data_IF_253168481099
#
_entry.id   IF_253168481099
#
_cell.length_a   1.000
_cell.length_b   1.000
_cell.length_c   1.000
_cell.angle_alpha   90.00
_cell.angle_beta   90.00
_cell.angle_gamma   90.00
#
_symmetry.space_group_name_H-M   'P 1'
#
loop_
_entity.id
_entity.type
_entity.pdbx_description
1 polymer ?
#
# COMPACT_ATOMS: atom_id res chain seq x y z
N UNK A 1 -18.93 -35.80 -2.01
CA UNK A 1 -17.92 -35.15 -3.10
C UNK A 1 -18.38 -34.18 -3.24
N UNK A 2 -17.78 -33.44 -2.38
CA UNK A 2 -18.19 -31.51 -2.56
C UNK A 2 -17.34 -31.01 -3.03
N UNK A 3 -17.20 -30.42 -4.21
CA UNK A 3 -16.58 -29.62 -5.07
C UNK A 3 -16.34 -28.42 -4.87
N UNK A 4 -15.01 -28.03 -3.50
CA UNK A 4 -15.21 -26.71 -3.43
C UNK A 4 -14.15 -25.95 -4.28
N UNK A 5 -15.24 -25.17 -5.55
CA UNK A 5 -13.78 -24.99 -6.64
C UNK A 5 -14.25 -23.39 -6.86
N UNK A 6 -15.46 -22.56 -6.35
CA UNK A 6 -15.50 -21.42 -6.82
C UNK A 6 -15.36 -20.43 -5.81
N UNK A 7 -14.47 -19.57 -5.44
CA UNK A 7 -14.48 -17.87 -4.96
C UNK A 7 -13.65 -18.18 -3.68
N UNK A 8 -12.68 -18.66 -3.18
CA UNK A 8 -11.82 -18.71 -2.34
C UNK A 8 -11.03 -17.29 -1.86
N UNK A 9 -11.10 -16.51 -2.42
CA UNK A 9 -10.41 -14.84 -2.60
C UNK A 9 -11.33 -13.85 -3.39
N UNK A 10 -11.65 -12.77 -3.05
CA UNK A 10 -12.55 -11.90 -3.80
C UNK A 10 -11.38 -10.38 -2.90
N UNK A 11 -11.55 -9.54 -3.84
CA UNK A 11 -11.07 -8.14 -3.57
C UNK A 11 -12.45 -7.01 -3.49
N UNK A 12 -12.64 -6.85 -2.30
CA UNK A 12 -13.50 -5.32 -2.26
C UNK A 12 -12.85 -3.96 -1.83
N UNK A 13 -12.88 -2.82 -2.72
CA UNK A 13 -12.73 -1.65 -1.91
C UNK A 13 -14.14 -1.15 -1.19
N UNK A 14 -13.96 -1.04 -0.05
CA UNK A 14 -15.32 -0.51 0.45
C UNK A 14 -15.09 0.64 1.27
N UNK A 15 -15.30 1.55 0.78
CA UNK A 15 -15.76 3.28 1.09
C UNK A 15 -16.77 3.18 2.50
N UNK A 16 -15.26 3.53 3.75
CA UNK A 16 -15.84 3.96 5.27
C UNK A 16 -15.88 5.42 5.28
N UNK A 17 -16.73 5.81 6.16
CA UNK A 17 -17.29 6.71 6.67
C UNK A 17 -16.53 7.33 7.94
N UNK A 18 -15.66 8.60 8.00
CA UNK A 18 -14.71 8.59 8.90
C UNK A 18 -15.56 9.87 10.14
N UNK A 19 -15.52 9.45 11.36
CA UNK A 19 -15.42 10.07 12.41
C UNK A 19 -14.40 10.66 13.42
N UNK A 20 -14.38 11.83 13.82
CA UNK A 20 -13.00 12.16 14.08
C UNK A 20 -13.33 12.46 15.58
N UNK A 21 -12.19 11.74 16.42
CA UNK A 21 -12.25 12.00 17.61
C UNK A 21 -10.28 11.97 18.39
N UNK A 22 -9.96 13.05 18.76
CA UNK A 22 -8.80 13.34 19.04
C UNK A 22 -8.04 12.68 20.74
N UNK A 23 -6.39 13.03 20.12
CA UNK A 23 -5.79 13.03 20.73
C UNK A 23 -5.41 12.44 22.67
N UNK A 24 -4.12 11.20 22.48
CA UNK A 24 -3.22 11.27 23.33
C UNK A 24 -2.15 10.46 22.97
N UNK A 25 -0.98 11.30 23.31
CA UNK A 25 0.23 10.79 23.14
C UNK A 25 0.61 9.77 23.69
N UNK A 26 1.40 8.90 22.46
CA UNK A 26 2.40 7.78 23.00
C UNK A 26 3.74 8.29 22.35
N UNK A 27 4.84 7.30 22.56
CA UNK A 27 6.19 7.74 21.58
C UNK A 27 6.67 7.79 20.30
N UNK A 28 6.61 8.20 19.43
CA UNK A 28 7.29 8.11 18.21
C UNK A 28 7.21 7.14 17.06
N UNK A 29 6.05 6.79 16.58
CA UNK A 29 5.71 5.57 15.12
C UNK A 29 5.73 7.17 14.30
N UNK A 30 7.08 6.29 13.09
CA UNK A 30 6.54 7.28 12.21
C UNK A 30 4.78 6.63 11.92
N UNK A 31 4.37 8.36 11.77
CA UNK A 31 2.82 8.27 11.44
C UNK A 31 3.28 8.82 10.29
N UNK A 32 2.93 7.93 9.10
CA UNK A 32 2.60 8.49 7.22
C UNK A 32 1.54 9.34 7.88
N UNK A 33 1.71 10.53 7.52
CA UNK A 33 0.73 11.79 7.61
C UNK A 33 -0.15 11.49 6.94
N UNK A 34 -1.21 11.17 7.69
CA UNK A 34 -2.71 10.62 7.03
C UNK A 34 -3.77 11.89 6.92
N UNK A 35 -3.20 12.81 6.40
CA UNK A 35 -4.21 14.27 6.29
C UNK A 35 -4.58 13.92 5.18
N UNK A 36 -5.94 14.17 5.51
CA UNK A 36 -7.00 13.96 4.21
C UNK A 36 -6.64 15.22 3.86
N UNK A 37 -6.66 15.71 2.51
CA UNK A 37 -6.53 16.41 1.39
C UNK A 37 -7.91 17.72 2.06
N UNK A 38 -7.91 18.73 2.43
CA UNK A 38 -8.74 19.82 2.09
C UNK A 38 -9.61 20.00 1.05
N UNK A 39 -10.81 20.51 0.82
CA UNK A 39 -11.31 20.83 -0.35
C UNK A 39 -11.05 22.38 -1.04
N UNK A 40 -10.30 22.17 -1.98
CA UNK A 40 -10.11 23.67 -3.04
C UNK A 40 -9.48 24.55 -1.61
N UNK A 41 -7.95 23.99 -0.81
CA UNK A 41 -7.38 25.60 -0.40
C UNK A 41 -6.89 26.39 -0.68
N UNK A 42 -6.27 27.60 -0.04
CA UNK A 42 -5.40 28.40 -1.27
C UNK A 42 -4.37 27.91 -1.43
N UNK A 43 -3.97 28.45 -2.60
CA UNK A 43 -2.46 28.26 -3.59
C UNK A 43 -1.35 27.70 -2.88
N UNK A 44 -1.33 28.43 -1.98
CA UNK A 44 -0.35 28.49 -0.86
C UNK A 44 -0.24 27.15 0.48
N UNK A 45 -1.48 26.78 0.14
CA UNK A 45 -1.31 24.92 1.17
C UNK A 45 0.08 24.64 0.99
N UNK A 46 0.71 24.25 0.04
CA UNK A 46 1.88 23.10 0.13
C UNK A 46 2.65 23.71 0.78
N UNK A 47 2.95 25.24 1.07
CA UNK A 47 4.01 25.85 1.84
C UNK A 47 4.28 25.30 2.98
N UNK A 48 2.92 25.36 3.73
CA UNK A 48 3.10 25.20 4.95
C UNK A 48 2.38 23.96 5.70
N UNK A 49 2.02 22.89 4.73
CA UNK A 49 1.33 21.80 5.24
C UNK A 49 1.71 20.53 4.43
N UNK A 50 2.77 20.82 4.16
CA UNK A 50 3.66 19.48 3.41
C UNK A 50 2.59 19.00 2.11
N UNK A 51 2.72 17.51 2.60
CA UNK A 51 1.57 16.46 1.67
C UNK A 51 0.15 16.16 2.71
N UNK A 52 -0.80 15.85 1.65
CA UNK A 52 -1.94 15.62 2.04
C UNK A 52 -2.53 14.09 0.84
N UNK A 53 -3.74 13.43 1.66
CA UNK A 53 -3.85 12.25 0.46
C UNK A 53 -5.22 12.71 -0.21
N UNK A 54 -5.59 11.79 -1.26
CA UNK A 54 -7.18 11.49 -1.98
C UNK A 54 -7.24 10.32 -2.44
N UNK A 55 -8.44 10.63 -2.59
CA UNK A 55 -9.31 9.26 -3.00
C UNK A 55 -8.41 9.24 -4.41
N UNK A 56 -7.67 8.07 -4.93
CA UNK A 56 -7.75 8.15 -6.32
C UNK A 56 -8.49 7.60 -7.34
N UNK A 57 -8.78 7.89 -8.64
CA UNK A 57 -9.32 7.39 -9.59
C UNK A 57 -9.14 5.81 -10.27
N UNK A 58 -7.76 5.79 -10.28
CA UNK A 58 -7.43 5.16 -10.89
C UNK A 58 -6.11 4.62 -9.80
N UNK A 59 -6.40 3.16 -8.93
CA UNK A 59 -5.48 2.69 -8.00
C UNK A 59 -5.24 0.87 -8.51
N UNK A 60 -4.06 0.95 -9.13
CA UNK A 60 -3.36 -0.85 -9.44
C UNK A 60 -2.75 -1.14 -9.09
N UNK A 61 -2.51 -2.81 -8.47
CA UNK A 61 -1.58 -2.99 -7.57
C UNK A 61 -1.50 -4.55 -8.57
N UNK A 62 -0.18 -5.27 -9.02
CA UNK A 62 -0.28 -6.17 -9.15
C UNK A 62 0.18 -7.47 -8.35
N UNK A 63 -0.92 -7.94 -7.83
CA UNK A 63 -0.74 -9.29 -6.72
C UNK A 63 -0.21 -10.46 -6.88
N UNK A 64 0.57 -11.04 -6.58
CA UNK A 64 1.41 -12.47 -6.57
C UNK A 64 1.27 -13.42 -5.56
N UNK A 65 1.06 -12.85 -4.75
CA UNK A 65 0.67 -13.98 -3.52
C UNK A 65 0.01 -13.66 -2.28
N UNK A 66 -0.91 -13.93 -1.50
CA UNK A 66 -1.72 -13.36 0.13
C UNK A 66 -2.20 -14.88 0.30
N UNK A 67 -2.05 -14.65 1.66
CA UNK A 67 -2.32 -15.87 2.49
C UNK A 67 -2.09 -15.36 4.24
N UNK A 68 -2.85 -16.13 4.63
CA UNK A 68 -2.56 -15.46 6.29
C UNK A 68 -1.04 -16.93 6.99
N UNK A 69 -1.00 -16.29 8.44
CA UNK A 69 0.05 -16.90 9.20
C UNK A 69 -0.16 -17.42 10.41
N UNK A 70 0.14 -18.03 10.94
CA UNK A 70 0.17 -18.42 12.68
C UNK A 70 1.14 -17.09 13.65
N UNK A 71 2.24 -17.11 12.54
CA UNK A 71 3.23 -15.46 13.61
C UNK A 71 3.45 -14.38 12.51
N UNK A 72 3.96 -13.62 13.01
CA UNK A 72 3.98 -12.55 12.02
C UNK A 72 5.46 -12.85 11.35
N UNK A 73 4.90 -12.87 9.82
CA UNK A 73 5.70 -12.97 8.83
C UNK A 73 6.76 -11.76 8.56
N UNK A 74 7.12 -10.79 9.20
CA UNK A 74 7.91 -9.80 9.42
C UNK A 74 8.42 -9.45 11.03
N UNK A 75 9.25 -10.71 10.99
CA UNK A 75 10.13 -10.46 12.40
C UNK A 75 11.36 -9.14 12.06
N UNK A 76 11.42 -8.13 13.28
CA UNK A 76 12.14 -7.03 13.04
C UNK A 76 11.96 -6.00 14.06
N UNK A 77 12.90 -5.16 14.20
CA UNK A 77 12.68 -4.00 14.97
C UNK A 77 12.56 -2.92 14.09
N UNK A 78 11.71 -2.01 13.29
CA UNK A 78 11.69 -1.03 12.80
C UNK A 78 11.84 0.49 13.70
N UNK A 79 12.52 1.41 13.14
CA UNK A 79 13.30 2.13 13.76
C UNK A 79 12.94 3.84 12.89
N UNK A 80 12.05 4.53 13.90
CA UNK A 80 11.39 5.82 12.81
C UNK A 80 12.53 6.51 12.72
N UNK A 81 12.37 7.56 11.59
CA UNK A 81 12.71 8.81 10.84
C UNK A 81 13.72 9.92 11.66
N UNK A 82 14.17 9.89 12.62
CA UNK A 82 15.32 10.77 13.83
C UNK A 82 16.51 10.30 13.87
N UNK A 83 16.92 9.45 12.55
CA UNK A 83 18.83 9.38 13.11
C UNK A 83 18.98 7.69 13.07
N UNK A 84 17.80 6.69 13.17
CA UNK A 84 17.93 5.53 13.28
C UNK A 84 18.59 4.42 12.15
N UNK A 85 18.74 3.45 13.13
CA UNK A 85 19.32 2.40 11.88
C UNK A 85 18.31 1.04 11.81
N UNK A 86 18.07 1.39 10.84
CA UNK A 86 16.69 0.09 10.67
C UNK A 86 17.38 -0.78 10.91
N UNK A 87 17.05 -1.97 11.87
CA UNK A 87 17.23 -3.16 11.53
C UNK A 87 16.61 -3.90 10.66
N UNK A 88 17.20 -4.89 9.64
CA UNK A 88 17.01 -5.91 8.73
C UNK A 88 15.64 -6.38 9.07
N UNK A 89 14.58 -6.27 8.54
CA UNK A 89 13.35 -7.52 8.96
C UNK A 89 13.35 -8.83 7.78
N UNK A 90 13.42 -9.71 8.72
CA UNK A 90 13.42 -11.02 7.96
C UNK A 90 12.22 -11.50 7.51
N UNK A 91 11.75 -11.90 6.32
CA UNK A 91 10.55 -12.54 5.59
C UNK A 91 10.73 -14.11 6.41
N UNK A 92 9.80 -14.26 7.19
CA UNK A 92 9.56 -15.90 7.62
C UNK A 92 8.10 -16.35 7.25
N UNK A 93 8.29 -16.82 6.48
CA UNK A 93 7.00 -17.34 5.41
C UNK A 93 6.64 -18.75 6.71
N UNK A 94 7.57 -19.46 7.18
CA UNK A 94 7.66 -21.16 7.70
C UNK A 94 6.08 -20.96 8.44
N UNK A 95 5.41 -20.47 8.97
CA UNK A 95 4.13 -20.55 9.77
C UNK A 95 2.97 -19.79 8.69
N UNK A 96 3.33 -19.23 7.43
CA UNK A 96 2.18 -19.22 6.34
C UNK A 96 1.66 -20.08 5.41
N UNK A 97 0.35 -19.57 5.41
CA UNK A 97 -0.34 -20.68 4.54
C UNK A 97 -0.94 -19.87 3.12
N UNK A 98 -0.58 -19.67 2.00
CA UNK A 98 -0.94 -19.11 1.15
C UNK A 98 -2.77 -19.22 0.75
N UNK A 99 -3.27 -18.43 0.61
CA UNK A 99 -4.76 -18.10 0.20
C UNK A 99 -5.17 -17.87 -1.64
N UNK A 100 -3.95 -17.22 -2.40
CA UNK A 100 -3.59 -17.37 -3.37
C UNK A 100 -1.96 -16.89 -4.09
N UNK A 101 -2.00 -17.68 -5.31
CA UNK A 101 -1.01 -18.11 -5.55
C UNK A 101 -0.93 -17.74 -7.13
N UNK A 102 -0.19 -16.58 -7.66
CA UNK A 102 -0.32 -16.33 -9.40
C UNK A 102 1.50 -15.84 -9.90
N UNK A 103 2.02 -16.67 -10.30
CA UNK A 103 4.10 -16.22 -10.08
C UNK A 103 4.01 -15.45 -11.66
N UNK A 104 2.50 -15.24 -12.60
CA UNK A 104 3.06 -14.04 -13.01
C UNK A 104 2.49 -12.62 -12.60
N UNK A 105 1.73 -12.85 -11.62
CA UNK A 105 1.01 -11.45 -10.90
C UNK A 105 0.01 -11.22 -11.67
N UNK A 106 -1.64 -10.85 -10.63
CA UNK A 106 -2.54 -10.15 -11.42
C UNK A 106 -2.41 -8.91 -11.16
N UNK A 107 -2.73 -8.18 -11.83
CA UNK A 107 -3.05 -6.54 -11.89
C UNK A 107 -4.51 -6.26 -11.87
N UNK A 108 -4.81 -6.02 -10.44
CA UNK A 108 -6.45 -5.29 -10.29
C UNK A 108 -6.03 -3.98 -9.94
N UNK A 109 -7.71 -2.94 -10.30
CA UNK A 109 -7.51 -1.40 -9.86
C UNK A 109 -8.49 -1.50 -9.12
N UNK A 110 -8.07 -0.89 -7.48
CA UNK A 110 -8.73 -1.09 -6.61
C UNK A 110 -9.31 0.07 -6.07
N UNK A 111 -9.57 1.05 -7.23
CA UNK A 111 -10.44 2.02 -7.38
C UNK A 111 -11.91 1.47 -8.21
N UNK A 112 -13.18 2.28 -7.45
CA UNK A 112 -14.26 1.82 -8.23
C UNK A 112 -15.32 1.11 -7.08
N UNK A 113 -14.30 0.47 -6.54
CA UNK A 113 -15.54 -0.27 -4.87
C UNK A 113 -16.15 -1.59 -5.21
N UNK A 114 -15.51 -2.18 -6.59
CA UNK A 114 -16.24 -3.30 -6.73
C UNK A 114 -15.08 -4.59 -6.72
N UNK A 115 -16.32 -5.50 -6.06
CA UNK A 115 -15.55 -7.14 -5.89
C UNK A 115 -14.97 -7.42 -6.90
N UNK A 116 -14.02 -7.90 -6.82
CA UNK A 116 -12.78 -8.33 -8.07
C UNK A 116 -12.52 -9.96 -7.56
N UNK A 117 -13.01 -11.30 -8.24
CA UNK A 117 -12.51 -12.18 -8.07
C UNK A 117 -11.05 -12.67 -8.73
N UNK A 118 -10.18 -12.96 -8.12
CA UNK A 118 -9.01 -13.12 -8.03
C UNK A 118 -8.84 -14.39 -9.10
N UNK A 119 -8.60 -14.23 -10.47
CA UNK A 119 -8.37 -15.21 -11.98
C UNK A 119 -7.39 -15.52 -11.91
N UNK A 120 -6.90 -16.11 -12.59
CA UNK A 120 -5.44 -16.68 -13.35
C UNK A 120 -3.91 -17.14 -12.71
N UNK A 121 -4.72 -17.73 -11.14
CA UNK A 121 -3.41 -18.30 -10.42
C UNK A 121 -4.30 -19.71 -9.58
N UNK A 122 -3.97 -19.94 -8.46
CA UNK A 122 -4.28 -21.16 -7.48
C UNK A 122 -4.90 -20.04 -6.02
N UNK A 123 -6.25 -21.07 -5.98
CA UNK A 123 -6.76 -20.30 -4.66
C UNK A 123 -6.60 -21.51 -3.76
N UNK A 124 -6.30 -21.14 -2.66
CA UNK A 124 -6.15 -22.38 -1.95
C UNK A 124 -6.46 -22.03 -0.54
N UNK A 125 -7.45 -23.15 0.01
CA UNK A 125 -8.13 -23.11 1.54
C UNK A 125 -6.57 -23.37 2.63
N UNK A 126 -6.94 -22.42 3.66
CA UNK A 126 -5.68 -23.07 4.87
C UNK A 126 -6.57 -23.85 5.43
N UNK A 127 -5.64 -24.81 6.46
CA UNK A 127 -6.27 -25.46 7.11
C UNK A 127 -7.06 -24.90 8.41
N UNK A 128 -8.04 -25.39 8.75
CA UNK A 128 -9.01 -24.90 9.71
C UNK A 128 -8.44 -24.15 11.21
N UNK A 129 -8.38 -22.88 11.59
CA UNK A 129 -7.50 -22.29 12.77
C UNK A 129 -7.98 -21.05 12.80
N UNK A 130 -7.02 -20.35 13.74
CA UNK A 130 -6.57 -18.88 14.29
C UNK A 130 -5.97 -18.03 13.25
N UNK A 131 -5.71 -17.50 12.54
CA UNK A 131 -4.65 -16.40 12.24
C UNK A 131 -4.47 -15.39 12.07
N UNK A 132 -3.64 -15.23 13.10
CA UNK A 132 -3.66 -13.21 14.00
C UNK A 132 -2.83 -12.58 12.85
N UNK A 133 -2.38 -13.08 11.65
CA UNK A 133 -1.69 -12.33 11.05
C UNK A 133 -2.24 -12.79 9.09
N UNK A 134 -2.00 -11.82 8.71
CA UNK A 134 -1.71 -12.02 7.08
C UNK A 134 -0.50 -11.28 6.38
N UNK A 135 -0.19 -11.97 4.85
CA UNK A 135 0.55 -11.14 4.03
C UNK A 135 0.25 -10.85 3.10
N UNK A 136 0.35 -10.17 2.15
CA UNK A 136 0.56 -9.80 0.48
C UNK A 136 1.85 -9.83 0.02
N UNK A 137 2.13 -10.32 -1.35
CA UNK A 137 3.04 -9.79 -2.51
C UNK A 137 2.96 -9.11 -3.18
N UNK A 138 3.19 -8.20 -3.44
CA UNK A 138 3.09 -7.23 -4.78
C UNK A 138 4.29 -6.96 -5.50
N UNK A 139 3.91 -6.77 -6.80
CA UNK A 139 4.96 -5.89 -7.34
C UNK A 139 4.97 -4.48 -6.82
N UNK A 140 6.03 -3.96 -6.20
CA UNK A 140 6.23 -2.38 -6.46
C UNK A 140 6.62 -1.01 -7.27
N UNK A 141 5.33 -1.45 -8.28
CA UNK A 141 4.95 -0.91 -9.52
C UNK A 141 3.62 -0.70 -9.18
N UNK A 142 3.11 0.86 -8.95
CA UNK A 142 0.92 1.16 -8.50
C UNK A 142 0.95 2.03 -10.46
N UNK A 143 -0.17 1.72 -10.81
CA UNK A 143 -0.56 2.58 -11.79
C UNK A 143 -1.70 3.57 -10.86
N UNK A 144 -1.63 4.88 -10.89
CA UNK A 144 -2.46 5.67 -10.31
C UNK A 144 -2.89 6.68 -11.38
N UNK A 145 -3.97 7.08 -10.81
CA UNK A 145 -4.43 8.50 -11.74
C UNK A 145 -5.35 8.92 -10.18
N UNK A 146 -5.52 10.08 -10.47
CA UNK A 146 -6.28 11.31 -9.57
C UNK A 146 -5.78 12.69 -10.17
N UNK A 147 -7.02 13.56 -8.99
CA UNK A 147 -6.84 15.31 -9.32
C UNK A 147 -7.62 15.76 -8.39
N UNK A 148 -6.49 16.67 -7.87
CA UNK A 148 -6.73 17.75 -6.92
C UNK A 148 -7.35 19.24 -7.51
N UNK A 149 -8.05 19.99 -6.44
CA UNK A 149 -8.14 21.24 -6.71
C UNK A 149 -7.39 22.21 -5.70
N UNK A 150 -6.57 22.81 -6.23
CA UNK A 150 -6.05 24.03 -5.43
C UNK A 150 -6.09 25.64 -5.74
N UNK A 151 -6.89 26.32 -5.16
CA UNK A 151 -6.39 27.87 -5.35
C UNK A 151 -7.95 28.02 -6.58
N UNK A 152 -8.73 27.33 -6.68
CA UNK A 152 -9.74 27.36 -7.66
C UNK A 152 -9.48 27.04 -8.55
N UNK A 153 -8.48 26.03 -9.43
CA UNK A 153 -7.63 25.51 -10.18
C UNK A 153 -7.89 24.10 -9.84
N UNK A 154 -8.98 23.12 -10.82
CA UNK A 154 -8.25 21.40 -10.68
C UNK A 154 -6.99 20.84 -11.62
N UNK A 155 -6.03 20.26 -11.14
CA UNK A 155 -5.03 19.80 -11.33
C UNK A 155 -4.90 18.28 -11.72
N UNK A 156 -4.53 17.94 -12.59
CA UNK A 156 -4.84 16.43 -13.15
C UNK A 156 -3.89 15.57 -13.18
N UNK A 157 -3.44 14.58 -12.83
CA UNK A 157 -2.53 13.64 -12.85
C UNK A 157 -1.68 13.37 -14.16
N UNK A 158 -0.50 13.72 -14.79
CA UNK A 158 0.29 13.41 -15.72
C UNK A 158 1.53 12.82 -15.55
N UNK A 159 2.06 11.69 -16.62
CA UNK A 159 2.68 10.90 -16.55
C UNK A 159 3.93 11.72 -17.21
N UNK A 160 4.92 12.15 -16.71
CA UNK A 160 6.11 12.48 -16.74
C UNK A 160 7.55 11.42 -16.91
N UNK A 161 8.46 11.67 -17.16
CA UNK A 161 10.06 11.02 -17.35
C UNK A 161 10.94 12.09 -16.67
N UNK A 162 11.21 11.95 -15.89
CA UNK A 162 12.67 13.10 -14.79
C UNK A 162 12.98 11.92 -14.42
N UNK A 163 14.70 12.82 -14.50
CA UNK A 163 15.64 12.06 -14.11
C UNK A 163 15.91 10.37 -14.43
N UNK A 164 15.15 9.61 -15.48
CA UNK A 164 14.91 8.04 -15.14
C UNK A 164 13.49 7.56 -14.95
N UNK A 165 12.94 7.97 -13.72
CA UNK A 165 11.89 7.98 -13.11
C UNK A 165 10.41 7.82 -13.87
N UNK A 166 9.79 7.62 -13.69
CA UNK A 166 8.38 7.82 -13.95
C UNK A 166 7.81 8.68 -13.10
N UNK A 167 7.47 9.86 -12.57
CA UNK A 167 6.61 10.32 -11.88
C UNK A 167 5.25 11.23 -12.19
N UNK A 168 4.26 11.07 -11.18
CA UNK A 168 3.11 12.02 -11.22
C UNK A 168 2.94 13.33 -11.31
N UNK A 169 2.82 14.22 -12.31
CA UNK A 169 3.07 16.05 -12.26
C UNK A 169 1.42 16.15 -12.65
N UNK A 170 1.47 17.47 -12.18
CA UNK A 170 -0.57 18.28 -12.40
C UNK A 170 0.25 18.87 -13.61
N UNK A 171 -1.09 18.74 -13.99
CA UNK A 171 -1.56 19.62 -15.49
C UNK A 171 -3.35 20.53 -15.33
N UNK A 172 -3.06 21.59 -15.80
CA UNK A 172 -4.46 21.86 -15.65
C UNK A 172 -5.24 22.02 -16.74
N UNK A 173 -4.87 21.17 -17.85
CA UNK A 173 -5.63 20.81 -19.08
C UNK A 173 -6.21 19.41 -18.63
N UNK A 174 -7.57 18.84 -18.74
CA UNK A 174 -8.30 17.51 -18.40
C UNK A 174 -8.35 16.83 -19.49
N UNK A 175 -7.51 17.32 -20.80
CA UNK A 175 -7.27 16.62 -22.17
C UNK A 175 -6.16 16.05 -21.77
N UNK A 176 -5.29 16.15 -20.53
CA UNK A 176 -3.63 15.54 -19.98
C UNK A 176 -3.87 14.96 -19.61
N UNK A 177 -5.29 14.66 -18.53
CA UNK A 177 -5.26 13.80 -17.56
C UNK A 177 -5.25 11.98 -18.00
N UNK A 178 -4.24 11.73 -17.47
CA UNK A 178 -3.43 10.33 -17.98
C UNK A 178 -3.19 9.73 -16.45
N UNK A 179 -2.92 8.05 -16.68
CA UNK A 179 -2.06 7.55 -15.55
C UNK A 179 -0.93 7.67 -15.61
N UNK A 180 -0.19 7.55 -14.31
CA UNK A 180 1.27 7.11 -14.71
C UNK A 180 1.76 6.06 -13.72
N UNK A 181 2.57 4.97 -13.65
CA UNK A 181 3.72 3.71 -12.73
C UNK A 181 4.52 4.66 -12.28
N UNK A 182 3.84 4.46 -10.74
CA UNK A 182 5.01 4.44 -9.87
C UNK A 182 6.00 3.50 -9.05
N UNK A 183 7.14 3.51 -8.96
CA UNK A 183 8.35 2.55 -9.00
C UNK A 183 8.52 2.49 -7.56
N UNK A 184 8.30 2.07 -6.24
CA UNK A 184 8.80 2.48 -4.95
C UNK A 184 9.78 1.63 -4.52
N UNK A 185 10.42 2.65 -4.45
CA UNK A 185 11.98 2.07 -4.46
C UNK A 185 12.41 2.55 -2.77
N UNK A 186 11.88 3.75 -1.98
CA UNK A 186 11.63 4.08 -0.88
C UNK A 186 10.33 4.58 -0.46
N UNK A 187 9.83 4.25 0.87
CA UNK A 187 8.53 4.23 1.58
C UNK A 187 8.15 5.88 1.97
N UNK A 188 9.53 6.87 1.87
CA UNK A 188 9.34 8.30 2.18
C UNK A 188 9.91 8.64 0.81
N UNK A 189 10.24 8.40 -0.22
CA UNK A 189 10.36 9.40 -1.43
C UNK A 189 9.95 8.56 -2.41
N UNK A 190 9.10 7.78 -2.55
CA UNK A 190 8.90 7.20 -3.74
C UNK A 190 9.66 6.53 -4.54
N UNK A 191 9.64 6.97 -5.71
CA UNK A 191 10.54 6.36 -6.96
C UNK A 191 12.35 7.12 -7.00
N UNK A 192 12.52 7.86 -5.93
CA UNK A 192 14.11 8.19 -5.89
C UNK A 192 14.86 7.53 -4.39
N UNK A 193 16.12 6.99 -4.91
CA UNK A 193 16.91 7.13 -4.03
C UNK A 193 17.86 7.74 -3.56
N UNK A 194 17.28 8.39 -2.34
CA UNK A 194 18.27 9.41 -2.02
C UNK A 194 19.94 8.97 -1.71
N UNK A 195 21.02 9.41 -1.95
CA UNK A 195 22.50 8.94 -1.23
C UNK A 195 22.52 8.35 0.30
N UNK A 196 23.11 7.61 0.37
CA UNK A 196 23.36 7.16 1.30
C UNK A 196 23.76 7.92 2.65
N UNK A 197 23.41 9.04 2.59
CA UNK A 197 24.00 9.97 4.07
C UNK A 197 22.15 10.05 4.66
N UNK A 198 21.47 9.80 3.95
CA UNK A 198 20.33 10.16 4.96
C UNK A 198 18.89 8.89 4.65
N UNK A 199 18.40 8.62 5.66
CA UNK A 199 17.32 7.90 6.24
C UNK A 199 16.54 7.69 4.37
N UNK A 200 16.97 6.03 4.28
CA UNK A 200 16.35 5.09 3.32
C UNK A 200 15.34 4.23 4.13
N UNK A 201 13.64 4.82 3.96
CA UNK A 201 13.15 3.46 4.05
C UNK A 201 12.56 2.25 3.58
N UNK A 202 13.20 1.57 3.40
CA UNK A 202 13.39 0.31 3.17
C UNK A 202 12.08 -0.73 3.77
N UNK A 203 11.36 -0.19 4.89
CA UNK A 203 10.23 -0.93 5.57
C UNK A 203 9.59 0.10 6.21
N UNK A 204 8.32 0.03 6.69
CA UNK A 204 7.48 0.73 7.16
C UNK A 204 6.70 0.43 7.98
N UNK A 205 6.16 0.22 9.25
CA UNK A 205 5.41 0.16 10.43
C UNK A 205 4.15 1.20 10.90
N UNK A 206 2.95 0.63 10.34
CA UNK A 206 1.68 1.44 10.74
C UNK A 206 0.85 0.74 11.57
N UNK A 207 0.34 1.67 12.29
CA UNK A 207 -0.65 1.50 13.17
C UNK A 207 -2.03 1.86 13.07
N UNK A 208 -2.90 1.07 12.62
CA UNK A 208 -5.00 1.64 12.75
C UNK A 208 -5.16 1.46 13.56
N UNK A 209 -6.21 2.44 14.17
CA UNK A 209 -6.73 2.65 15.40
C UNK A 209 -8.34 2.79 14.97
N UNK A 210 -8.68 3.17 14.09
CA UNK A 210 -9.79 3.48 13.33
C UNK A 210 -10.34 3.07 11.90
N UNK A 211 -11.49 2.27 11.97
CA UNK A 211 -12.00 1.62 10.56
C UNK A 211 -11.40 0.40 10.88
N UNK A 212 -10.85 -0.20 10.00
CA UNK A 212 -10.02 -1.61 10.09
C UNK A 212 -8.90 -1.54 11.19
N UNK A 213 -9.00 -1.98 12.17
CA UNK A 213 -8.05 -1.88 13.09
C UNK A 213 -6.75 -2.51 13.08
N UNK A 214 -5.30 -2.65 13.44
CA UNK A 214 -4.19 -3.45 13.52
C UNK A 214 -3.21 -2.59 13.06
N UNK A 215 -2.17 -4.06 13.06
CA UNK A 215 -0.87 -2.88 12.48
C UNK A 215 -0.02 -3.48 10.70
N UNK A 216 0.30 -2.39 10.03
CA UNK A 216 0.74 -3.31 8.94
C UNK A 216 2.01 -2.97 9.13
N UNK A 217 2.82 -4.10 8.25
CA UNK A 217 4.16 -3.68 8.15
C UNK A 217 4.47 -3.79 6.67
N UNK A 218 5.43 -3.74 5.99
CA UNK A 218 5.76 -3.10 4.95
C UNK A 218 7.26 -3.23 4.38
N UNK A 219 7.99 -4.34 3.70
CA UNK A 219 9.28 -4.02 3.64
C UNK A 219 9.14 -4.08 1.91
N UNK A 220 10.30 -3.33 1.44
CA UNK A 220 11.07 -3.35 -0.03
C UNK A 220 11.53 -4.69 -0.17
N UNK A 221 11.25 -5.38 -1.39
CA UNK A 221 11.56 -7.25 -0.96
C UNK A 221 12.41 -7.40 -2.56
N UNK A 222 13.64 -8.46 -2.94
CA UNK A 222 13.98 -8.98 -4.07
C UNK A 222 13.81 -10.28 -4.05
N UNK A 223 13.52 -10.72 -5.17
CA UNK A 223 13.02 -12.35 -5.85
C UNK A 223 13.89 -12.94 -6.26
N UNK A 224 14.44 -13.95 -5.80
CA UNK A 224 15.11 -15.10 -6.24
C UNK A 224 14.20 -16.16 -5.92
N UNK A 225 13.64 -16.84 -7.54
CA UNK A 225 13.05 -18.08 -7.76
C UNK A 225 11.38 -17.54 -6.68
N UNK A 226 11.04 -18.34 -5.77
CA UNK A 226 10.58 -18.08 -4.90
C UNK A 226 10.49 -17.57 -3.29
N UNK A 227 11.82 -17.41 -3.53
CA UNK A 227 12.43 -16.67 -2.19
C UNK A 227 12.17 -15.24 -2.15
N UNK A 228 11.50 -14.23 -0.95
CA UNK A 228 11.50 -13.04 -0.83
C UNK A 228 12.37 -12.92 0.28
N UNK A 229 13.31 -11.79 -0.17
CA UNK A 229 14.27 -11.32 0.79
C UNK A 229 14.21 -9.49 0.97
N UNK A 230 14.10 -9.23 2.30
CA UNK A 230 14.16 -7.58 2.51
C UNK A 230 15.36 -7.18 1.73
N UNK A 231 14.81 -5.88 1.39
CA UNK A 231 16.20 -5.43 0.83
C UNK A 231 16.76 -3.83 1.47
N UNK A 232 17.80 -3.57 1.53
CA UNK A 232 18.95 -3.09 2.61
C UNK A 232 18.86 -1.60 1.78
N UNK A 233 19.42 -0.56 2.64
CA UNK A 233 19.47 0.76 2.03
C UNK A 233 20.25 0.64 1.20
N UNK A 234 21.29 -0.56 0.75
CA UNK A 234 22.66 0.08 0.41
C UNK A 234 22.07 -0.42 -1.12
N UNK A 235 21.20 -1.61 -0.89
CA UNK A 235 20.36 -1.81 -2.33
C UNK A 235 18.96 -1.28 -3.03
N UNK A 236 19.22 0.33 -2.22
CA UNK A 236 18.17 0.76 -3.13
C UNK A 236 17.79 1.15 -4.50
N UNK A 237 16.41 0.79 -4.93
CA UNK A 237 16.68 0.81 -6.12
C UNK A 237 16.42 -0.38 -6.98
N UNK A 238 17.03 -1.42 -5.98
CA UNK A 238 16.85 -3.25 -6.86
C UNK A 238 15.77 -3.93 -6.77
N UNK A 239 14.85 -3.13 -5.37
CA UNK A 239 13.62 -3.86 -4.98
C UNK A 239 12.92 -3.81 -6.56
N UNK A 240 12.09 -5.40 -6.30
CA UNK A 240 11.09 -5.48 -7.69
C UNK A 240 9.61 -5.72 -6.89
N UNK A 241 9.79 -6.29 -5.82
CA UNK A 241 8.61 -6.69 -4.89
C UNK A 241 8.36 -5.39 -3.59
N UNK A 242 6.90 -5.83 -3.39
CA UNK A 242 6.50 -5.08 -1.59
C UNK A 242 6.09 -6.44 -0.62
N UNK A 243 6.42 -6.90 0.23
CA UNK A 243 6.13 -7.84 1.30
C UNK A 243 5.28 -7.03 2.02
N UNK A 244 4.25 -7.34 2.67
CA UNK A 244 3.55 -6.46 3.79
C UNK A 244 3.06 -7.56 4.27
N UNK A 245 2.96 -7.26 5.40
CA UNK A 245 1.80 -8.14 6.65
C UNK A 245 1.21 -7.37 7.32
N UNK A 246 0.46 -7.94 7.68
CA UNK A 246 -1.34 -7.02 8.89
C UNK A 246 -1.34 -7.95 9.31
N UNK A 247 -1.24 -7.40 10.96
CA UNK A 247 -1.84 -8.17 12.30
C UNK A 247 -3.48 -7.28 12.38
N UNK A 248 -4.68 -8.05 11.94
CA UNK A 248 -5.50 -7.29 12.36
C UNK A 248 -5.54 -7.11 14.05
N UNK A 249 -6.78 -6.64 14.75
CA UNK A 249 -7.16 -6.41 16.30
C UNK A 249 -8.16 -7.88 16.62
N UNK A 250 -8.58 -7.94 15.31
CA UNK A 250 -9.25 -9.31 15.21
C UNK A 250 -8.82 -10.69 14.33
N UNK A 251 -8.52 -11.51 14.47
CA UNK A 251 -7.39 -12.72 14.15
C UNK A 251 -8.52 -13.37 13.11
N UNK A 252 -7.96 -13.50 11.66
CA UNK A 252 -8.83 -14.81 10.90
C UNK A 252 -9.01 -15.44 11.65
N UNK A 253 -10.55 -16.36 11.58
CA UNK A 253 -10.52 -17.84 11.68
C UNK A 253 -11.27 -18.32 10.39
N UNK A 254 -10.50 -19.71 10.24
CA UNK A 254 -10.93 -20.26 9.24
C UNK A 254 -11.09 -21.87 9.79
N UNK A 255 -12.79 -21.90 9.39
CA UNK A 255 -13.48 -23.04 10.31
C UNK A 255 -13.94 -23.82 9.32
N UNK A 256 -14.52 -25.47 9.54
CA UNK A 256 -14.87 -26.35 8.06
C UNK A 256 -15.69 -26.34 7.02
N UNK A 257 -16.76 -25.23 7.63
CA UNK A 257 -17.53 -24.55 6.86
C UNK A 257 -17.03 -23.16 5.94
N UNK A 258 -16.03 -22.50 6.23
CA UNK A 258 -15.38 -21.18 5.39
C UNK A 258 -15.04 -21.83 4.37
N UNK A 259 -15.96 -20.73 3.58
CA UNK A 259 -16.46 -21.08 1.86
C UNK A 259 -15.39 -19.99 1.24
N UNK A 260 -14.87 -19.01 1.61
CA UNK A 260 -13.92 -18.02 0.98
C UNK A 260 -13.27 -17.01 2.33
N UNK A 261 -12.27 -16.45 1.45
CA UNK A 261 -11.75 -15.07 2.17
C UNK A 261 -11.89 -13.92 1.49
N UNK A 262 -12.44 -12.76 1.96
CA UNK A 262 -12.06 -11.50 1.14
C UNK A 262 -11.37 -10.67 1.62
N UNK A 263 -10.87 -9.96 0.63
CA UNK A 263 -9.30 -8.95 1.41
C UNK A 263 -10.20 -8.04 0.65
N UNK A 264 -10.35 -6.78 1.55
CA UNK A 264 -10.70 -5.62 1.03
C UNK A 264 -9.75 -4.28 1.29
N UNK A 265 -9.01 -3.09 0.13
CA UNK A 265 -8.30 -2.32 0.12
C UNK A 265 -9.11 -1.01 0.65
N UNK A 266 -9.23 -0.16 1.65
CA UNK A 266 -9.58 0.67 1.63
C UNK A 266 -8.08 2.05 1.28
N UNK A 267 -8.25 2.96 -0.32
CA UNK A 267 -7.89 3.82 -0.53
C UNK A 267 -8.75 5.08 -0.32
N UNK A 268 -10.10 5.20 -0.12
CA UNK A 268 -10.56 6.42 0.20
C UNK A 268 -9.40 7.72 0.85
N UNK A 269 -9.33 8.09 0.92
CA UNK A 269 -8.48 9.72 1.05
C UNK A 269 -7.32 9.22 1.89
N UNK A 270 -6.77 8.28 1.16
CA UNK A 270 -5.25 7.52 1.51
C UNK A 270 -4.26 7.21 0.05
N UNK A 271 -5.22 6.75 -0.55
CA UNK A 271 -4.44 6.29 -1.94
C UNK A 271 -3.51 6.98 -2.96
N UNK A 272 -3.09 8.24 -3.13
CA UNK A 272 -2.61 8.79 -3.67
C UNK A 272 -2.20 9.89 -2.84
N UNK A 273 -1.05 10.33 -2.49
CA UNK A 273 -0.52 11.74 -1.86
C UNK A 273 -0.21 12.52 -2.84
N UNK A 274 -0.65 14.00 -2.50
CA UNK A 274 -0.47 15.40 -3.19
C UNK A 274 0.82 16.25 -2.43
N UNK A 275 1.46 16.76 -3.11
CA UNK A 275 2.41 18.01 -2.46
C UNK A 275 2.30 18.56 -3.43
N UNK A 276 3.43 19.78 -2.87
CA UNK A 276 3.78 20.81 -3.66
C UNK A 276 5.03 20.46 -4.56
N UNK A 277 4.63 20.90 -6.05
CA UNK A 277 5.04 20.53 -7.04
C UNK A 277 6.58 21.58 -6.99
N UNK A 278 7.44 21.10 -7.49
CA UNK A 278 8.59 21.60 -8.73
C UNK A 278 8.29 22.62 -9.53
N UNK A 279 9.13 23.63 -10.05
CA UNK A 279 8.77 24.35 -11.11
C UNK A 279 9.02 23.56 -12.08
N UNK A 280 8.11 23.56 -13.60
CA UNK A 280 7.16 24.34 -13.93
C UNK A 280 6.07 23.47 -12.91
N UNK A 281 5.81 22.37 -12.32
CA UNK A 281 4.79 21.90 -11.67
C UNK A 281 4.21 22.84 -10.54
N UNK A 282 3.15 22.52 -10.65
CA UNK A 282 2.06 23.21 -9.10
C UNK A 282 2.06 22.48 -8.27
N UNK A 283 1.24 20.86 -8.68
CA UNK A 283 1.26 20.08 -7.79
C UNK A 283 2.06 19.14 -8.12
N UNK A 284 2.39 17.97 -7.18
CA UNK A 284 3.08 16.43 -7.96
C UNK A 284 1.91 15.08 -6.77
N UNK A 285 1.90 14.25 -7.60
CA UNK A 285 1.32 13.14 -7.21
C UNK A 285 2.31 12.09 -6.99
N UNK A 286 2.39 11.00 -5.66
CA UNK A 286 3.02 10.12 -5.42
C UNK A 286 1.61 8.73 -4.64
N UNK A 287 2.20 7.93 -4.56
CA UNK A 287 1.65 6.53 -4.16
C UNK A 287 1.32 6.96 -2.92
N UNK A 288 0.45 6.67 -2.32
CA UNK A 288 -0.16 7.23 -0.98
C UNK A 288 -0.43 5.35 -0.12
N UNK A 289 -0.69 5.09 0.47
CA UNK A 289 -1.35 3.82 1.68
C UNK A 289 -2.56 3.50 1.81
N UNK A 290 -2.80 1.82 1.69
CA UNK A 290 -3.62 1.12 1.64
C UNK A 290 -3.65 0.90 2.87
N UNK A 291 -5.32 0.29 3.23
CA UNK A 291 -5.07 -0.46 4.39
C UNK A 291 -6.10 -1.47 3.83
N UNK A 292 -5.65 -3.12 4.07
CA UNK A 292 -6.43 -4.16 4.18
C UNK A 292 -7.23 -4.35 5.04
N UNK A 293 -7.94 -5.37 4.62
CA UNK A 293 -9.19 -6.04 5.95
C UNK A 293 -9.28 -7.33 5.45
N UNK A 294 -9.71 -8.30 5.75
CA UNK A 294 -9.85 -9.66 5.69
C UNK A 294 -11.61 -10.27 6.71
N UNK A 295 -11.97 -11.20 5.20
CA UNK A 295 -13.04 -11.33 6.12
C UNK A 295 -13.58 -13.10 5.32
N UNK A 296 -13.60 -13.93 6.48
CA UNK A 296 -14.15 -15.04 6.48
C UNK A 296 -15.25 -15.61 6.00
N UNK A 297 -16.16 -16.23 5.25
CA UNK A 297 -17.24 -16.51 4.64
C UNK A 297 -17.66 -17.88 4.58
#
# INVERSE_FOLDING_TARGET
MISITKNFSRISAALGFCFLTSLLGSPNQASANTTVCPTNPSSDYFNTNGSCFITPDVYKVTIYEMGLCLSDPLAGTYHNSSGQTFTDYVIDESTCSPTYKNSNGLTVNLAGGASQTLSGGSNIRPSAGTYPHAYIKVKNVFGLKGSYTLGGTTYYSKSVIQNGAVNGVSDSEESNYTEWNETLVDFDKGSECEPLEENRWMAVSQTFTTGVTGNLKGVLANVNGETYSATTQANCGTSTRIFGAFSPTNPVVITEETEGLEVSFTITNRGVSVFGGNNPYVVEFGTGPFTPSFAAF
#
